data_IF_584291967959
#
_entry.id   IF_584291967959
#
_cell.length_a   1.000
_cell.length_b   1.000
_cell.length_c   1.000
_cell.angle_alpha   90.00
_cell.angle_beta   90.00
_cell.angle_gamma   90.00
#
_symmetry.space_group_name_H-M   'P 1'
#
loop_
_entity.id
_entity.type
_entity.pdbx_description
1 polymer ?
#
# COMPACT_ATOMS: atom_id res chain seq x y z
N UNK A 1 -65.64 22.39 33.21
CA UNK A 1 -63.74 22.13 32.89
C UNK A 1 -64.19 21.05 31.40
N UNK A 2 -63.81 21.89 30.05
CA UNK A 2 -63.01 21.26 29.05
C UNK A 2 -62.44 19.53 29.26
N UNK A 3 -62.47 18.79 28.18
CA UNK A 3 -62.81 18.80 26.99
C UNK A 3 -62.49 17.47 26.27
N UNK A 4 -62.99 17.33 24.90
CA UNK A 4 -62.85 15.93 24.50
C UNK A 4 -61.57 14.97 24.06
N UNK A 5 -61.84 13.84 24.19
CA UNK A 5 -61.57 12.49 22.90
C UNK A 5 -60.05 13.59 22.13
N UNK A 6 -59.33 12.08 21.71
CA UNK A 6 -58.42 11.99 20.32
C UNK A 6 -57.16 10.49 20.80
N UNK A 7 -57.44 9.99 20.40
CA UNK A 7 -56.98 8.57 19.17
C UNK A 7 -55.52 8.81 19.47
N UNK A 8 -55.27 7.48 18.78
CA UNK A 8 -53.94 6.79 18.91
C UNK A 8 -52.78 7.35 17.95
N UNK A 9 -51.86 7.02 18.48
CA UNK A 9 -51.04 6.91 17.46
C UNK A 9 -49.72 6.60 18.06
N UNK A 10 -49.25 5.27 17.90
CA UNK A 10 -48.07 4.57 17.96
C UNK A 10 -47.16 5.19 16.91
N UNK A 11 -46.19 6.09 16.99
CA UNK A 11 -45.51 6.46 16.22
C UNK A 11 -44.22 5.97 16.62
N UNK A 12 -43.77 5.47 15.61
CA UNK A 12 -42.09 4.63 15.41
C UNK A 12 -41.29 5.74 15.46
N UNK A 13 -40.30 5.34 16.17
CA UNK A 13 -38.88 6.07 16.78
C UNK A 13 -38.64 4.80 16.13
N UNK A 14 -38.01 4.05 15.44
CA UNK A 14 -37.06 3.35 15.14
C UNK A 14 -35.94 4.09 14.51
N UNK A 15 -34.98 4.55 15.89
CA UNK A 15 -33.99 5.20 15.35
C UNK A 15 -32.35 4.15 14.34
N UNK A 16 -32.54 4.70 12.99
CA UNK A 16 -32.09 4.05 12.09
C UNK A 16 -30.58 3.40 12.87
N UNK A 17 -30.55 1.91 12.23
CA UNK A 17 -29.51 1.33 12.61
C UNK A 17 -29.00 1.65 11.46
N UNK A 18 -27.74 3.02 11.27
CA UNK A 18 -27.15 2.54 9.58
C UNK A 18 -25.93 1.74 9.45
N UNK A 19 -26.64 0.73 8.69
CA UNK A 19 -25.60 0.15 8.36
C UNK A 19 -24.24 0.41 7.63
N UNK A 20 -23.53 0.81 8.46
CA UNK A 20 -21.75 0.70 7.66
C UNK A 20 -21.87 -0.55 6.87
N UNK A 21 -22.11 -0.77 5.60
CA UNK A 21 -22.06 -1.84 4.60
C UNK A 21 -20.56 -1.74 4.39
N UNK A 22 -19.73 -1.84 5.29
CA UNK A 22 -17.82 -2.21 5.43
C UNK A 22 -18.37 -3.31 4.10
N UNK A 23 -18.01 -2.63 2.62
CA UNK A 23 -17.09 -3.31 1.35
C UNK A 23 -16.14 -3.51 1.48
N UNK A 24 -15.46 -4.61 2.13
CA UNK A 24 -14.55 -5.12 2.73
C UNK A 24 -14.23 -5.56 1.28
N UNK A 25 -12.97 -4.93 0.65
CA UNK A 25 -13.12 -5.41 -0.66
C UNK A 25 -13.19 -6.80 -1.47
N UNK A 26 -14.10 -6.60 -2.30
CA UNK A 26 -14.00 -7.81 -3.12
C UNK A 26 -13.55 -8.42 -4.02
N UNK A 27 -12.51 -9.45 -2.77
CA UNK A 27 -11.54 -10.31 -3.58
C UNK A 27 -11.88 -10.92 -5.67
N UNK A 28 -12.92 -11.08 -5.05
CA UNK A 28 -13.74 -11.81 -6.66
C UNK A 28 -13.41 -10.51 -7.45
N UNK A 29 -13.23 -9.56 -7.26
CA UNK A 29 -12.77 -9.03 -8.43
C UNK A 29 -11.31 -8.24 -8.75
N UNK A 30 -10.39 -8.87 -7.84
CA UNK A 30 -9.30 -8.73 -8.07
C UNK A 30 -8.27 -10.04 -8.99
N UNK A 31 -7.94 -9.48 -9.74
CA UNK A 31 -7.30 -10.46 -11.07
C UNK A 31 -6.11 -11.50 -10.20
N UNK A 32 -6.02 -12.46 -10.36
CA UNK A 32 -5.27 -13.13 -10.02
C UNK A 32 -4.15 -13.78 -10.88
N UNK A 33 -3.86 -13.30 -11.97
CA UNK A 33 -3.13 -13.52 -12.92
C UNK A 33 -1.66 -13.24 -12.62
N UNK A 34 -1.19 -14.16 -12.29
CA UNK A 34 0.64 -14.19 -12.30
C UNK A 34 1.67 -14.55 -12.70
N UNK A 35 2.96 -13.36 -13.20
CA UNK A 35 3.57 -13.51 -14.26
C UNK A 35 4.89 -13.30 -13.17
N UNK A 36 5.67 -14.24 -13.83
CA UNK A 36 7.32 -14.07 -13.66
C UNK A 36 7.85 -13.52 -14.49
N UNK A 37 7.84 -12.82 -15.98
CA UNK A 37 7.95 -12.34 -17.05
C UNK A 37 9.00 -11.03 -16.86
N UNK A 38 10.10 -10.76 -17.78
CA UNK A 38 10.00 -9.18 -17.66
C UNK A 38 8.83 -8.43 -18.08
N UNK A 39 8.82 -6.80 -17.48
CA UNK A 39 7.32 -6.40 -18.03
C UNK A 39 8.39 -5.68 -19.23
N UNK A 40 7.09 -4.99 -20.22
CA UNK A 40 7.58 -4.28 -21.35
C UNK A 40 7.96 -3.26 -20.56
N UNK A 41 9.16 -2.53 -21.70
CA UNK A 41 9.34 -1.57 -21.79
C UNK A 41 8.38 -0.11 -20.92
N UNK A 42 8.92 0.64 -20.32
CA UNK A 42 8.51 1.44 -19.50
C UNK A 42 7.51 0.72 -18.50
N UNK A 43 7.31 -0.71 -18.05
CA UNK A 43 6.37 -0.96 -16.59
C UNK A 43 7.42 -1.32 -15.66
N UNK A 44 6.74 -1.62 -14.86
CA UNK A 44 7.54 -2.53 -13.47
C UNK A 44 6.83 -3.91 -13.23
N UNK A 45 7.59 -4.36 -12.35
CA UNK A 45 7.38 -5.82 -12.01
C UNK A 45 7.10 -5.69 -10.21
N UNK A 46 5.75 -5.75 -10.45
CA UNK A 46 4.80 -5.96 -8.27
C UNK A 46 5.09 -7.16 -8.36
N UNK A 47 5.37 -7.13 -6.91
CA UNK A 47 5.29 -8.08 -6.00
C UNK A 47 4.83 -8.22 -4.94
N UNK A 48 3.71 -8.88 -4.78
CA UNK A 48 2.68 -8.48 -3.76
C UNK A 48 2.34 -9.42 -2.52
N UNK A 49 2.35 -9.63 -1.40
CA UNK A 49 2.12 -10.20 -0.67
C UNK A 49 1.18 -9.40 0.31
N UNK A 50 -0.17 -10.96 0.74
CA UNK A 50 -1.70 -10.83 0.81
C UNK A 50 -1.28 -10.38 2.37
N UNK A 51 -2.62 -10.33 3.22
CA UNK A 51 -3.29 -10.40 4.55
C UNK A 51 -2.82 -11.52 4.94
N UNK A 52 -3.03 -11.78 6.20
CA UNK A 52 -3.06 -12.84 6.99
C UNK A 52 -5.40 -13.11 6.83
N UNK A 53 -5.58 -14.67 6.73
CA UNK A 53 -6.31 -15.05 5.89
C UNK A 53 -7.45 -14.69 4.72
N UNK A 54 -6.35 -14.29 3.95
CA UNK A 54 -6.91 -13.95 2.83
C UNK A 54 -6.67 -15.21 1.75
N UNK A 55 -7.38 -15.52 1.19
CA UNK A 55 -7.06 -16.90 0.21
C UNK A 55 -6.09 -16.53 -0.78
N UNK A 56 -4.91 -17.25 -1.22
CA UNK A 56 -3.73 -17.39 -2.20
C UNK A 56 -3.75 -16.89 -3.52
N UNK A 57 -3.26 -15.88 -3.39
CA UNK A 57 -3.51 -14.59 -4.34
C UNK A 57 -2.96 -13.25 -4.14
N UNK A 58 -3.26 -12.37 -4.50
CA UNK A 58 -2.80 -10.52 -4.65
C UNK A 58 -3.51 -10.03 -3.01
N UNK A 59 -4.57 -10.71 -2.76
CA UNK A 59 -5.35 -9.93 -1.39
C UNK A 59 -6.06 -8.87 -1.40
N UNK A 60 -5.84 -8.29 -0.70
CA UNK A 60 -6.90 -7.30 -1.01
C UNK A 60 -6.54 -5.83 -1.17
N UNK A 61 -5.16 -5.86 -0.82
CA UNK A 61 -4.34 -4.89 -1.61
C UNK A 61 -3.96 -5.30 -3.17
N UNK A 62 -4.28 -6.02 -3.63
CA UNK A 62 -4.62 -6.26 -5.19
C UNK A 62 -5.16 -5.55 -6.00
N UNK A 63 -5.67 -4.83 -5.22
CA UNK A 63 -6.82 -3.68 -6.21
C UNK A 63 -5.57 -2.40 -6.54
N UNK A 64 -5.22 -2.37 -5.39
CA UNK A 64 -3.83 -1.00 -5.61
C UNK A 64 -3.20 -1.35 -6.64
N UNK A 65 -2.55 -2.72 -6.81
CA UNK A 65 -1.90 -3.20 -8.09
C UNK A 65 -2.86 -3.25 -9.46
N UNK A 66 -4.05 -3.63 -9.32
CA UNK A 66 -5.01 -3.61 -10.03
C UNK A 66 -5.00 -1.91 -11.25
N UNK A 67 -5.14 -0.85 -9.91
CA UNK A 67 -5.10 0.56 -10.31
C UNK A 67 -3.56 1.35 -10.77
N UNK A 68 -2.64 0.11 -10.30
CA UNK A 68 -1.28 0.40 -11.13
C UNK A 68 -0.79 -0.22 -12.18
N UNK A 69 -1.39 -1.35 -12.64
CA UNK A 69 -1.43 -2.13 -13.80
C UNK A 69 -2.16 -0.94 -15.40
N UNK A 70 -3.58 -0.92 -14.65
CA UNK A 70 -4.32 -0.20 -15.47
C UNK A 70 -3.52 1.21 -15.81
N UNK A 71 -2.96 2.05 -14.99
CA UNK A 71 -2.23 3.24 -15.23
C UNK A 71 -0.80 3.12 -16.15
N UNK A 72 -0.34 1.85 -15.44
CA UNK A 72 0.98 1.27 -16.48
C UNK A 72 1.14 0.56 -17.20
N UNK A 73 0.46 0.09 -18.23
CA UNK A 73 -0.16 -1.18 -18.99
C UNK A 73 0.90 -2.25 -19.06
N UNK A 74 2.76 -1.69 -19.34
CA UNK A 74 3.57 -2.27 -19.91
C UNK A 74 4.08 -3.08 -18.47
N UNK A 75 3.26 -2.58 -17.11
CA UNK A 75 3.75 -3.57 -15.85
C UNK A 75 3.03 -5.22 -16.21
N UNK A 76 3.71 -5.72 -15.15
CA UNK A 76 2.95 -6.96 -14.92
C UNK A 76 3.33 -7.29 -12.98
N UNK A 77 3.01 -8.47 -12.92
CA UNK A 77 2.70 -8.30 -11.01
C UNK A 77 2.89 -10.23 -11.22
N UNK A 78 3.32 -10.49 -9.84
CA UNK A 78 3.36 -11.59 -9.12
C UNK A 78 3.13 -11.67 -7.74
N UNK A 79 2.52 -12.45 -6.97
CA UNK A 79 2.47 -12.82 -5.46
C UNK A 79 3.00 -13.86 -4.79
N UNK A 80 3.42 -13.09 -3.36
CA UNK A 80 4.14 -14.31 -3.12
C UNK A 80 3.05 -15.46 -2.00
N UNK A 81 3.88 -17.05 -2.13
CA UNK A 81 3.14 -18.04 -2.21
C UNK A 81 3.65 -18.08 -0.04
N UNK A 82 3.01 -17.89 0.48
CA UNK A 82 2.79 -18.45 1.98
C UNK A 82 1.79 -18.68 3.01
N UNK A 83 1.67 -19.10 3.60
CA UNK A 83 0.53 -19.10 4.83
C UNK A 83 -0.47 -18.62 5.06
N UNK A 84 -0.33 -17.08 5.34
CA UNK A 84 -0.70 -16.02 5.39
C UNK A 84 -1.62 -16.37 6.79
N UNK A 85 -1.06 -16.98 8.27
CA UNK A 85 -2.36 -17.06 9.18
C UNK A 85 -2.19 -16.50 9.84
N UNK A 86 -3.17 -15.97 10.77
CA UNK A 86 -3.04 -15.49 12.09
C UNK A 86 -2.60 -16.68 13.10
N UNK A 87 -2.50 -17.78 13.41
CA UNK A 87 -2.55 -19.01 13.65
C UNK A 87 -0.93 -19.11 13.44
N UNK A 88 0.28 -19.19 14.06
CA UNK A 88 1.09 -19.43 13.99
C UNK A 88 2.21 -18.54 13.36
N UNK A 89 1.67 -17.33 13.85
CA UNK A 89 1.73 -15.72 12.97
C UNK A 89 3.19 -15.80 12.51
N UNK A 90 3.93 -16.02 13.46
CA UNK A 90 5.38 -15.94 13.06
C UNK A 90 6.22 -17.26 11.92
N UNK A 91 5.83 -18.25 12.10
CA UNK A 91 6.52 -18.66 11.48
C UNK A 91 5.78 -18.83 9.96
N UNK A 92 4.40 -18.00 9.33
CA UNK A 92 3.28 -17.87 8.42
C UNK A 92 4.35 -16.68 7.93
N UNK A 93 4.60 -15.32 8.73
CA UNK A 93 5.32 -14.09 8.24
C UNK A 93 6.74 -14.91 7.77
N UNK A 94 7.27 -15.13 8.50
CA UNK A 94 9.06 -15.67 8.32
C UNK A 94 8.85 -16.78 6.62
N UNK A 95 7.87 -17.44 6.57
CA UNK A 95 8.01 -17.85 5.66
C UNK A 95 7.61 -16.89 4.22
N UNK A 96 6.63 -15.71 4.79
CA UNK A 96 6.62 -14.96 3.58
C UNK A 96 7.92 -14.16 3.24
N UNK A 97 8.72 -14.04 4.18
CA UNK A 97 9.70 -13.13 3.79
C UNK A 97 10.29 -13.71 2.84
N UNK A 98 10.56 -15.32 3.19
CA UNK A 98 11.32 -16.03 2.50
C UNK A 98 10.86 -16.44 0.97
N UNK A 99 9.68 -16.66 0.86
CA UNK A 99 8.73 -16.50 -0.46
C UNK A 99 9.13 -14.87 -1.45
N UNK A 100 9.41 -13.76 -0.62
CA UNK A 100 9.60 -12.48 -1.12
C UNK A 100 10.61 -12.63 -1.30
N UNK A 101 11.72 -12.74 -0.80
CA UNK A 101 13.41 -13.07 -1.01
C UNK A 101 13.12 -13.93 -2.25
N UNK A 102 12.82 -15.11 -2.65
CA UNK A 102 12.65 -15.96 -3.52
C UNK A 102 12.37 -15.20 -5.42
N UNK A 103 10.91 -14.98 -4.56
CA UNK A 103 10.39 -14.06 -6.02
C UNK A 103 11.65 -12.65 -6.69
N UNK A 104 11.83 -11.73 -5.88
CA UNK A 104 12.66 -11.08 -6.12
C UNK A 104 14.51 -11.26 -6.99
N UNK A 105 14.63 -12.26 -5.93
CA UNK A 105 15.80 -12.72 -6.46
C UNK A 105 15.87 -13.86 -7.82
N UNK A 106 14.68 -14.17 -7.74
CA UNK A 106 13.83 -14.61 -8.89
C UNK A 106 14.49 -13.35 -10.40
N UNK A 107 13.75 -12.93 -10.06
CA UNK A 107 13.46 -11.47 -11.00
C UNK A 107 14.93 -10.99 -10.98
N UNK A 108 15.62 -10.63 -10.23
CA UNK A 108 16.68 -9.54 -10.17
C UNK A 108 17.75 -10.82 -11.01
N UNK A 109 17.76 -12.11 -11.04
CA UNK A 109 18.58 -13.01 -11.48
C UNK A 109 18.29 -13.14 -13.37
N UNK A 110 16.94 -12.87 -13.19
CA UNK A 110 16.38 -12.78 -15.09
C UNK A 110 17.24 -11.78 -16.22
N UNK A 111 17.41 -10.85 -15.45
CA UNK A 111 18.47 -9.43 -15.90
C UNK A 111 17.46 -9.25 -17.43
N UNK A 112 16.19 -8.74 -16.50
CA UNK A 112 15.66 -8.12 -18.12
C UNK A 112 15.88 -6.39 -18.06
N UNK A 113 15.51 -6.69 -19.62
CA UNK A 113 16.41 -5.46 -20.63
C UNK A 113 15.36 -4.80 -20.13
N UNK A 114 15.84 -3.12 -20.19
CA UNK A 114 15.23 -1.90 -20.02
C UNK A 114 15.66 -1.31 -18.66
N UNK A 115 16.15 -2.10 -17.96
CA UNK A 115 16.26 -1.97 -16.08
C UNK A 115 14.92 -1.85 -15.82
N UNK A 116 14.08 -3.09 -15.71
CA UNK A 116 12.95 -2.74 -15.14
C UNK A 116 12.73 -2.75 -13.97
N UNK A 117 12.06 -1.96 -13.40
CA UNK A 117 11.96 -1.76 -11.52
C UNK A 117 11.34 -2.59 -10.79
N UNK A 118 11.36 -3.04 -9.88
CA UNK A 118 10.60 -3.64 -8.78
C UNK A 118 9.72 -2.87 -7.88
N UNK A 119 8.53 -3.16 -7.89
CA UNK A 119 7.79 -2.44 -6.89
C UNK A 119 7.08 -3.57 -6.10
N UNK A 120 7.37 -3.01 -4.83
CA UNK A 120 6.84 -4.08 -3.70
C UNK A 120 5.57 -3.44 -2.98
N UNK A 121 4.86 -4.74 -2.64
CA UNK A 121 3.51 -4.21 -2.20
C UNK A 121 2.90 -5.50 -1.24
N UNK A 122 2.69 -5.07 0.29
CA UNK A 122 1.74 -5.98 1.56
C UNK A 122 0.97 -5.08 2.20
N UNK A 123 -0.12 -5.90 2.87
CA UNK A 123 -0.65 -5.62 3.60
C UNK A 123 -1.03 -6.28 5.16
N UNK A 124 -1.17 -5.71 5.91
CA UNK A 124 -1.21 -6.43 7.55
C UNK A 124 0.13 -6.93 7.72
N UNK A 125 0.06 -8.93 7.70
CA UNK A 125 1.20 -9.35 7.73
C UNK A 125 2.05 -9.41 6.58
N UNK A 126 2.09 -9.05 5.71
CA UNK A 126 2.32 -9.17 3.97
C UNK A 126 2.93 -7.60 4.01
N UNK A 127 2.67 -6.68 4.87
CA UNK A 127 3.35 -5.29 4.98
C UNK A 127 3.99 -5.32 5.27
N UNK A 128 4.17 -6.32 6.41
CA UNK A 128 5.26 -7.00 7.41
C UNK A 128 6.53 -7.81 6.75
N UNK A 129 5.82 -8.62 5.97
CA UNK A 129 6.50 -9.89 4.71
C UNK A 129 7.66 -8.55 4.04
N UNK A 130 6.92 -7.11 3.39
CA UNK A 130 7.73 -7.02 2.65
C UNK A 130 9.14 -5.79 3.37
N UNK A 131 8.68 -5.56 4.77
CA UNK A 131 9.16 -4.49 5.66
C UNK A 131 10.28 -5.47 5.92
N UNK A 132 10.48 -6.63 6.34
CA UNK A 132 11.34 -7.57 7.05
C UNK A 132 12.22 -7.90 5.57
N UNK A 133 11.65 -8.09 4.44
CA UNK A 133 12.65 -8.56 3.60
C UNK A 133 13.63 -7.50 3.16
N UNK A 134 13.04 -6.07 3.48
CA UNK A 134 13.82 -5.13 2.65
C UNK A 134 14.73 -4.44 3.64
N UNK A 135 14.58 -4.59 5.59
CA UNK A 135 15.59 -4.58 6.43
C UNK A 135 15.80 -5.27 6.99
N UNK A 136 15.45 -6.81 6.73
CA UNK A 136 15.88 -7.92 7.92
C UNK A 136 14.62 -8.16 9.07
N UNK A 137 14.36 -8.99 9.59
CA UNK A 137 13.29 -9.58 10.30
C UNK A 137 13.94 -8.93 11.35
N UNK A 138 14.40 -8.03 12.50
CA UNK A 138 14.79 -7.49 13.74
C UNK A 138 13.83 -7.10 14.06
N UNK A 139 12.80 -7.82 14.36
CA UNK A 139 11.64 -7.34 15.17
C UNK A 139 12.02 -8.48 16.61
N UNK A 140 11.36 -7.87 17.82
CA UNK A 140 11.98 -8.07 19.10
C UNK A 140 11.01 -9.48 19.54
N UNK A 141 10.08 -9.75 19.06
CA UNK A 141 9.17 -10.48 19.25
C UNK A 141 9.08 -12.02 18.24
N UNK A 142 9.89 -11.62 17.86
CA UNK A 142 10.24 -13.17 16.72
C UNK A 142 11.39 -13.74 16.99
N UNK A 143 11.84 -14.79 16.65
CA UNK A 143 12.96 -16.06 17.10
C UNK A 143 14.16 -15.72 15.95
N UNK A 144 15.35 -15.41 16.39
CA UNK A 144 16.09 -15.19 15.82
C UNK A 144 16.49 -16.06 14.35
N UNK A 145 16.08 -15.62 13.07
CA UNK A 145 16.63 -16.29 12.04
C UNK A 145 17.68 -15.38 11.22
N UNK A 146 18.89 -16.15 11.24
CA UNK A 146 20.23 -16.06 10.51
C UNK A 146 19.65 -15.79 9.05
N UNK A 147 18.81 -16.30 8.52
CA UNK A 147 18.44 -16.29 6.90
C UNK A 147 17.64 -14.87 6.66
N UNK A 148 17.00 -14.42 7.64
CA UNK A 148 16.34 -13.14 7.36
C UNK A 148 16.32 -12.62 8.33
N UNK A 149 17.78 -12.17 9.23
CA UNK A 149 17.90 -11.40 10.05
C UNK A 149 18.87 -9.92 9.33
N UNK A 150 19.41 -10.39 7.71
CA UNK A 150 20.28 -9.30 7.28
C UNK A 150 19.28 -8.29 5.96
N UNK A 151 19.27 -7.19 5.39
CA UNK A 151 18.75 -6.78 5.05
C UNK A 151 18.56 -7.29 3.54
N UNK A 152 17.83 -6.64 2.84
CA UNK A 152 18.10 -7.45 0.94
C UNK A 152 19.44 -6.68 0.73
N UNK A 153 20.06 -7.08 -0.17
CA UNK A 153 21.12 -6.64 -0.47
C UNK A 153 21.19 -4.81 -1.63
N UNK A 154 22.23 -4.17 -1.61
CA UNK A 154 21.71 -2.92 -1.99
C UNK A 154 22.03 -3.15 -3.38
N UNK A 155 22.45 -4.11 -4.15
CA UNK A 155 22.26 -4.09 -5.65
C UNK A 155 20.90 -4.51 -5.90
N UNK A 156 19.79 -4.89 -4.91
CA UNK A 156 18.32 -5.44 -4.52
C UNK A 156 17.59 -3.63 -4.58
N UNK A 157 18.28 -3.00 -3.39
CA UNK A 157 17.39 -2.21 -2.57
C UNK A 157 17.55 -1.04 -3.75
N UNK A 158 18.50 -1.02 -4.77
CA UNK A 158 18.72 0.03 -5.60
C UNK A 158 17.61 -0.05 -6.73
N UNK A 159 17.03 -1.34 -7.01
CA UNK A 159 16.22 -1.96 -8.21
C UNK A 159 15.11 -1.29 -7.72
N UNK A 160 14.35 -0.77 -6.61
CA UNK A 160 12.63 -0.67 -6.46
C UNK A 160 12.70 0.80 -6.18
N UNK A 161 11.61 0.87 -7.21
CA UNK A 161 11.27 2.33 -7.46
C UNK A 161 10.53 2.51 -6.51
N UNK A 162 9.47 1.77 -6.16
CA UNK A 162 8.34 1.88 -4.96
C UNK A 162 8.05 0.94 -3.87
N UNK A 163 7.89 0.98 -3.09
CA UNK A 163 7.25 0.20 -1.81
C UNK A 163 5.79 0.60 -1.07
N UNK A 164 4.80 -0.03 -1.26
CA UNK A 164 3.42 0.07 -0.54
C UNK A 164 3.36 -0.95 0.59
N UNK A 165 3.56 -0.23 2.19
CA UNK A 165 3.06 -1.12 3.07
C UNK A 165 1.62 -0.23 3.75
N UNK A 166 0.27 -1.22 3.89
CA UNK A 166 -0.65 -0.79 4.62
C UNK A 166 -1.16 -1.77 5.70
N UNK A 167 -0.93 -1.11 6.90
CA UNK A 167 -1.33 -1.94 8.48
C UNK A 167 -0.43 -2.58 8.62
N UNK A 168 0.92 -2.32 8.36
CA UNK A 168 2.30 -3.09 8.90
C UNK A 168 2.51 -3.38 10.44
N UNK A 169 1.95 -4.63 11.21
CA UNK A 169 2.03 -4.52 12.16
C UNK A 169 3.49 -4.50 12.90
N UNK A 170 4.82 -4.14 12.17
CA UNK A 170 5.84 -3.98 12.62
C UNK A 170 6.49 -2.58 12.43
N UNK A 171 5.55 -1.56 11.93
CA UNK A 171 5.60 -0.29 11.37
C UNK A 171 6.34 0.15 12.92
N UNK A 172 7.46 1.16 12.81
CA UNK A 172 7.97 1.89 13.73
C UNK A 172 7.68 3.25 13.37
N UNK A 173 6.75 4.11 14.48
CA UNK A 173 6.50 5.80 13.55
C UNK A 173 6.73 6.63 14.12
N UNK A 174 8.06 6.19 14.72
CA UNK A 174 9.14 7.43 15.33
C UNK A 174 10.03 7.54 14.58
N UNK A 175 10.03 8.74 13.63
CA UNK A 175 10.91 9.22 12.55
C UNK A 175 10.91 8.68 11.53
N UNK A 176 9.90 8.28 11.22
CA UNK A 176 9.68 7.23 9.73
C UNK A 176 8.86 8.29 8.92
N UNK A 177 10.21 8.87 7.77
CA UNK A 177 9.61 9.67 6.74
C UNK A 177 8.58 8.92 5.72
N UNK A 178 8.50 7.71 5.57
CA UNK A 178 7.45 6.70 4.85
C UNK A 178 6.56 7.01 5.41
N UNK A 179 6.43 7.00 6.68
CA UNK A 179 4.76 6.61 7.27
C UNK A 179 3.68 7.78 6.56
N UNK A 180 2.59 7.17 6.56
CA UNK A 180 1.32 8.10 5.87
C UNK A 180 0.26 7.69 7.08
N UNK A 181 -0.22 8.71 7.28
CA UNK A 181 -1.71 8.50 8.17
C UNK A 181 -1.79 9.45 9.69
N UNK A 182 -2.41 8.98 10.52
CA UNK A 182 -2.18 10.12 11.40
C UNK A 182 -1.88 8.87 13.10
N UNK A 183 -1.40 7.93 12.93
CA UNK A 183 -0.74 7.04 13.96
C UNK A 183 0.04 7.85 14.84
N UNK A 184 0.34 7.96 15.88
CA UNK A 184 1.35 8.47 16.93
C UNK A 184 2.07 6.81 17.67
N UNK A 185 1.58 5.95 17.55
CA UNK A 185 1.84 4.77 18.27
C UNK A 185 2.26 3.34 17.47
N UNK A 186 3.60 2.72 17.44
CA UNK A 186 3.86 1.95 16.88
C UNK A 186 3.01 0.70 16.92
N UNK A 187 3.56 -0.10 15.30
CA UNK A 187 2.80 -1.15 15.74
C UNK A 187 3.34 -2.59 16.40
N UNK A 188 2.27 -3.30 16.45
CA UNK A 188 2.36 -4.25 17.88
C UNK A 188 3.50 -5.18 18.37
N UNK A 189 4.21 -5.23 16.85
CA UNK A 189 5.64 -5.90 16.47
C UNK A 189 6.85 -4.69 15.95
N UNK A 190 6.54 -3.68 16.85
CA UNK A 190 7.75 -2.58 16.18
C UNK A 190 9.02 -2.90 15.95
N UNK A 191 9.36 -2.72 14.76
CA UNK A 191 10.88 -3.45 14.41
C UNK A 191 11.85 -2.53 14.41
N UNK A 192 12.92 -3.12 15.26
CA UNK A 192 14.58 -2.27 15.97
C UNK A 192 15.00 -0.87 15.10
N UNK A 193 15.17 -0.03 15.49
CA UNK A 193 15.46 1.09 14.64
C UNK A 193 16.57 0.82 13.93
N UNK A 194 17.30 -0.34 14.04
CA UNK A 194 18.52 -0.13 12.86
C UNK A 194 17.97 -0.72 11.52
N UNK A 195 16.92 -1.38 11.90
CA UNK A 195 16.43 -2.01 10.62
C UNK A 195 15.51 -0.96 9.91
N UNK A 196 14.98 -0.16 10.94
CA UNK A 196 13.80 0.88 10.45
C UNK A 196 15.06 2.31 9.45
N UNK A 197 16.27 2.05 10.10
CA UNK A 197 17.37 2.82 9.40
C UNK A 197 17.99 2.54 7.94
N UNK A 198 16.98 1.23 7.65
CA UNK A 198 17.87 0.56 6.22
C UNK A 198 17.21 1.76 5.06
N UNK A 199 15.77 2.03 5.02
CA UNK A 199 15.15 2.84 4.52
C UNK A 199 15.52 4.15 3.97
N UNK A 200 16.00 4.36 5.14
CA UNK A 200 16.88 5.73 4.81
C UNK A 200 18.11 5.87 4.30
N UNK A 201 18.82 4.96 4.79
CA UNK A 201 20.29 4.50 4.24
C UNK A 201 20.33 4.27 2.54
N UNK A 202 19.35 3.55 1.83
CA UNK A 202 19.19 2.85 1.10
C UNK A 202 18.30 3.74 -0.04
N UNK A 203 18.04 4.72 0.59
CA UNK A 203 17.30 6.42 -0.24
C UNK A 203 16.12 5.63 -0.23
N UNK A 204 15.49 4.48 0.21
CA UNK A 204 14.23 3.58 -0.06
C UNK A 204 13.04 4.55 0.81
N UNK A 205 13.18 5.11 2.01
CA UNK A 205 12.22 5.89 2.35
C UNK A 205 11.67 7.51 1.67
N UNK A 206 12.30 7.88 0.97
CA UNK A 206 11.51 8.62 -0.53
C UNK A 206 10.48 7.49 -1.83
N UNK A 207 11.06 6.83 -1.62
CA UNK A 207 10.78 5.52 -2.55
C UNK A 207 9.30 4.30 -1.59
N UNK A 208 9.10 5.00 -0.50
CA UNK A 208 7.73 4.05 0.40
C UNK A 208 7.10 4.78 1.38
N UNK A 209 5.59 4.64 0.68
CA UNK A 209 4.69 5.01 2.05
C UNK A 209 3.85 3.57 2.58
N UNK A 210 4.12 3.86 3.67
CA UNK A 210 3.96 3.13 4.90
C UNK A 210 2.44 3.46 5.46
N UNK A 211 1.61 3.24 5.29
CA UNK A 211 0.06 3.76 5.50
C UNK A 211 -0.54 3.32 6.87
N UNK A 212 -0.38 3.75 7.95
CA UNK A 212 -1.36 3.34 9.29
C UNK A 212 -1.83 4.90 10.31
N UNK A 213 -3.17 4.56 10.28
CA UNK A 213 -4.03 4.92 11.38
C UNK A 213 -3.84 4.67 12.56
N UNK A 214 -3.90 5.82 13.44
CA UNK A 214 -4.78 5.79 14.84
C UNK A 214 -5.88 4.74 14.63
N UNK A 215 -6.07 4.21 16.05
CA UNK A 215 -7.00 3.18 16.60
C UNK A 215 -6.80 2.10 15.83
N UNK A 216 -5.87 1.85 14.57
CA UNK A 216 -5.28 0.45 14.37
C UNK A 216 -5.19 -0.42 15.40
N UNK A 217 -5.71 -1.60 15.22
CA UNK A 217 -5.45 -2.23 16.52
C UNK A 217 -3.93 -3.27 16.37
N UNK A 218 -3.32 -3.28 14.81
CA UNK A 218 -2.24 -3.67 14.63
C UNK A 218 -0.96 -3.21 14.18
N UNK A 219 -1.53 -2.03 13.61
CA UNK A 219 -0.05 -0.93 12.94
C UNK A 219 0.08 0.16 13.88
N UNK A 220 -0.94 0.61 15.05
CA UNK A 220 -0.77 1.54 15.52
C UNK A 220 -1.12 1.46 17.37
N UNK A 221 -0.94 -0.09 17.69
CA UNK A 221 -1.03 -1.15 18.74
C UNK A 221 -2.32 -0.35 19.74
N UNK A 222 -3.34 -0.71 18.87
CA UNK A 222 -4.72 0.08 19.50
C UNK A 222 -4.87 -0.87 20.57
N UNK A 223 -5.21 -0.64 21.72
CA UNK A 223 -5.40 -1.76 22.39
C UNK A 223 -6.85 -2.41 22.60
N UNK A 224 -8.06 -2.27 21.69
CA UNK A 224 -9.13 -2.55 21.53
C UNK A 224 -9.05 -2.77 19.62
N UNK A 225 -9.95 -4.16 19.61
CA UNK A 225 -10.25 -4.37 18.42
C UNK A 225 -11.95 -4.00 18.21
N UNK A 226 -12.26 -3.18 18.72
CA UNK A 226 -13.51 -2.39 17.76
C UNK A 226 -13.43 -1.41 16.91
N UNK A 227 -12.25 -1.01 16.40
CA UNK A 227 -11.90 -0.45 15.68
C UNK A 227 -10.59 -1.31 14.33
N UNK A 228 -10.89 -2.30 14.80
CA UNK A 228 -10.94 -3.37 13.10
C UNK A 228 -10.96 -2.90 11.91
N UNK A 229 -12.17 -2.17 11.58
CA UNK A 229 -12.05 -1.30 10.38
C UNK A 229 -11.24 -0.61 10.11
N UNK A 230 -10.74 0.44 10.60
CA UNK A 230 -9.64 1.30 10.42
C UNK A 230 -8.60 0.27 9.91
N UNK A 231 -8.24 -1.06 10.11
CA UNK A 231 -7.31 -2.06 9.48
C UNK A 231 -7.96 -2.32 8.48
N UNK A 232 -9.01 -2.56 8.17
CA UNK A 232 -9.75 -3.01 6.39
C UNK A 232 -9.85 -2.37 5.80
N UNK A 233 -10.10 -1.16 5.55
CA UNK A 233 -9.84 0.36 4.84
C UNK A 233 -8.99 0.62 4.20
N UNK A 234 -7.74 0.40 4.43
CA UNK A 234 -6.86 1.41 3.91
C UNK A 234 -6.95 1.23 2.02
N UNK A 235 -7.49 0.12 1.62
CA UNK A 235 -7.29 0.49 0.36
C UNK A 235 -8.11 1.51 -0.54
N UNK A 236 -9.46 1.50 0.59
CA UNK A 236 -10.69 3.02 0.44
C UNK A 236 -10.15 3.66 0.58
N UNK A 237 -9.44 4.11 1.34
CA UNK A 237 -8.91 5.14 1.91
C UNK A 237 -7.83 6.34 1.42
N UNK A 238 -6.95 4.85 0.99
CA UNK A 238 -5.90 5.48 0.45
C UNK A 238 -4.90 5.02 -1.03
N UNK A 239 -5.90 3.57 -1.65
CA UNK A 239 -5.51 3.36 -2.73
C UNK A 239 -5.15 3.75 -4.13
N UNK A 240 -6.00 5.01 -3.73
CA UNK A 240 -5.47 5.86 -5.29
C UNK A 240 -4.53 6.45 -4.95
N UNK A 241 -4.07 7.16 -3.62
CA UNK A 241 -2.59 7.39 -3.54
C UNK A 241 -1.64 6.90 -3.56
N UNK A 242 -1.81 5.58 -3.10
CA UNK A 242 -0.90 4.61 -3.11
C UNK A 242 -0.45 4.35 -4.82
N UNK A 243 -1.57 4.26 -5.32
CA UNK A 243 -1.26 4.14 -7.22
C UNK A 243 -0.49 5.44 -7.74
N UNK A 244 -0.62 6.77 -7.53
CA UNK A 244 -0.31 7.86 -7.84
C UNK A 244 1.08 7.68 -7.77
N UNK A 245 1.24 7.51 -6.51
CA UNK A 245 3.03 7.51 -5.71
C UNK A 245 3.68 6.24 -6.68
N UNK A 246 3.28 4.94 -6.74
CA UNK A 246 3.78 3.90 -7.69
C UNK A 246 4.13 4.43 -9.25
N UNK A 247 2.72 5.11 -9.44
CA UNK A 247 3.34 5.85 -11.37
C UNK A 247 3.77 6.49 -11.02
N UNK A 248 4.38 7.40 -10.08
CA UNK A 248 4.93 8.60 -10.08
C UNK A 248 6.43 7.75 -10.03
N UNK A 249 6.70 6.97 -9.02
CA UNK A 249 8.29 6.34 -8.87
C UNK A 249 8.65 5.61 -10.38
N UNK A 250 7.89 4.90 -10.81
CA UNK A 250 7.91 4.46 -12.14
C UNK A 250 8.29 5.37 -12.99
N UNK A 251 7.54 6.39 -13.20
CA UNK A 251 8.13 7.12 -14.61
C UNK A 251 9.27 8.37 -13.78
N UNK A 252 9.52 8.69 -12.51
CA UNK A 252 11.03 8.96 -12.44
C UNK A 252 11.82 8.43 -12.91
N UNK A 253 11.99 6.67 -12.37
CA UNK A 253 12.84 5.81 -12.34
C UNK A 253 13.13 5.74 -13.94
N UNK A 254 12.32 5.82 -14.81
CA UNK A 254 12.59 5.80 -16.28
C UNK A 254 13.20 6.99 -16.65
N UNK A 255 12.97 8.55 -16.07
CA UNK A 255 13.37 9.68 -16.14
C UNK A 255 14.78 9.89 -15.78
N UNK A 256 15.43 9.27 -14.93
CA UNK A 256 16.41 9.19 -14.18
C UNK A 256 17.12 8.78 -15.09
N UNK A 257 17.15 7.59 -15.45
CA UNK A 257 17.48 6.99 -16.77
C UNK A 257 18.16 7.47 -17.88
N UNK A 258 17.20 8.33 -18.49
CA UNK A 258 17.65 9.18 -19.87
C UNK A 258 18.91 10.40 -19.90
N UNK A 259 18.95 10.73 -18.06
CA UNK A 259 19.70 11.80 -17.99
C UNK A 259 20.97 11.80 -17.44
N UNK A 260 22.25 10.78 -18.51
CA UNK A 260 23.47 11.36 -18.27
C UNK A 260 23.87 11.42 -20.04
N UNK A 261 23.65 12.11 -20.06
CA UNK A 261 24.47 13.61 -21.48
C UNK A 261 23.92 14.86 -20.91
N UNK A 262 25.17 15.61 -20.00
CA UNK A 262 25.46 16.71 -20.18
C UNK A 262 26.45 17.49 -20.24
N UNK A 263 26.86 17.72 -21.47
CA UNK A 263 28.05 17.99 -21.78
C UNK A 263 28.23 19.38 -20.97
N UNK A 264 29.70 20.35 -21.19
CA UNK A 264 30.02 21.13 -20.71
C UNK A 264 29.50 22.45 -21.49
N UNK A 265 28.84 23.27 -20.71
CA UNK A 265 29.09 24.98 -21.39
C UNK A 265 28.63 25.90 -20.13
N UNK A 266 29.80 26.73 -19.94
CA UNK A 266 29.97 27.70 -19.38
C UNK A 266 29.28 29.25 -19.78
N UNK A 267 28.75 29.95 -19.04
CA UNK A 267 28.21 31.08 -19.86
C UNK A 267 27.62 31.60 -18.77
N UNK A 268 28.10 32.90 -17.77
CA UNK A 268 27.35 33.89 -16.88
C UNK A 268 26.83 35.38 -17.62
N UNK A 269 25.41 36.11 -17.13
CA UNK A 269 25.94 37.68 -17.06
C UNK A 269 24.54 37.75 -18.23
N UNK A 270 23.60 38.59 -17.19
CA UNK A 270 23.16 40.06 -16.87
C UNK A 270 22.58 40.79 -18.33
N UNK A 271 21.82 41.44 -17.99
CA UNK A 271 21.10 42.56 -18.53
C UNK A 271 19.60 43.48 -18.68
N UNK A 272 19.63 43.94 -18.65
CA UNK A 272 18.19 45.27 -18.09
C UNK A 272 17.57 45.63 -18.92
N UNK A 273 16.20 45.88 -19.23
CA UNK A 273 15.39 47.03 -19.45
C UNK A 273 14.69 47.27 -21.13
N UNK A 274 13.18 47.57 -20.73
CA UNK A 274 12.43 48.27 -21.64
C UNK A 274 12.71 48.57 -23.15
N UNK A 275 11.62 48.57 -23.94
CA UNK A 275 9.91 48.79 -24.24
C UNK A 275 9.09 48.80 -24.63
N UNK A 276 8.21 48.28 -24.77
CA UNK A 276 6.75 49.16 -26.06
C UNK A 276 6.46 47.90 -26.84
N UNK A 277 4.97 48.10 -26.82
CA UNK A 277 4.04 47.64 -27.57
C UNK A 277 2.76 46.56 -27.43
N UNK A 278 1.72 47.52 -27.72
CA UNK A 278 0.32 47.51 -27.04
C UNK A 278 -0.80 46.79 -28.13
N UNK A 279 -1.76 46.44 -27.50
CA UNK A 279 -3.36 45.62 -28.13
C UNK A 279 -3.25 44.88 -28.84
N UNK A 280 -4.66 44.23 -28.06
CA UNK A 280 -5.38 43.12 -28.36
C UNK A 280 -5.40 41.43 -28.14
N UNK A 281 -6.51 41.55 -27.29
CA UNK A 281 -7.87 41.01 -27.00
C UNK A 281 -7.84 39.54 -27.78
N UNK A 282 -8.02 38.57 -26.87
CA UNK A 282 -8.96 37.38 -26.92
C UNK A 282 -8.98 36.23 -26.05
N UNK A 283 -10.39 36.61 -25.44
CA UNK A 283 -10.81 35.46 -24.89
C UNK A 283 -11.26 33.60 -25.06
N UNK A 284 -10.41 33.32 -23.71
CA UNK A 284 -10.31 31.93 -24.02
C UNK A 284 -11.49 31.32 -23.28
N UNK A 285 -12.18 30.42 -23.77
CA UNK A 285 -13.14 29.53 -23.44
C UNK A 285 -12.28 28.00 -22.59
N UNK A 286 -13.08 27.38 -21.53
CA UNK A 286 -12.55 26.27 -20.78
C UNK A 286 -12.88 25.37 -21.07
N UNK A 287 -12.38 24.11 -21.54
CA UNK A 287 -12.61 22.06 -21.75
C UNK A 287 -12.67 21.91 -20.10
N UNK A 288 -13.85 22.25 -19.63
CA UNK A 288 -15.30 20.99 -20.21
C UNK A 288 -14.82 19.82 -19.11
N UNK A 289 -15.28 18.93 -18.13
CA UNK A 289 -15.37 17.99 -17.33
C UNK A 289 -15.75 16.78 -18.14
N UNK A 290 -15.20 15.52 -18.55
CA UNK A 290 -15.35 14.47 -18.98
C UNK A 290 -14.71 13.60 -18.77
N UNK A 291 -14.94 13.34 -17.83
CA UNK A 291 -13.50 11.75 -16.97
C UNK A 291 -14.36 10.93 -15.86
N UNK A 292 -15.11 11.40 -15.60
CA UNK A 292 -15.69 11.38 -13.94
C UNK A 292 -17.58 10.47 -13.80
N UNK A 293 -17.64 9.64 -14.64
CA UNK A 293 -18.88 8.95 -14.51
C UNK A 293 -18.73 7.73 -15.54
N UNK A 294 -17.97 6.71 -14.60
CA UNK A 294 -18.38 5.58 -15.05
C UNK A 294 -17.72 4.56 -13.71
N UNK A 295 -18.38 4.45 -12.31
CA UNK A 295 -18.49 3.97 -11.49
C UNK A 295 -19.61 4.65 -10.66
N UNK A 296 -21.09 4.23 -11.08
CA UNK A 296 -21.93 3.92 -10.18
C UNK A 296 -22.97 3.16 -11.08
N UNK A 297 -22.77 1.75 -11.22
CA UNK A 297 -23.74 0.28 -10.59
C UNK A 297 -23.23 -0.74 -10.51
N UNK A 298 -23.12 -1.04 -9.61
CA UNK A 298 -23.04 -2.33 -9.66
C UNK A 298 -23.14 -3.07 -8.08
N UNK A 299 -24.76 -2.88 -7.76
CA UNK A 299 -25.82 -3.67 -6.66
C UNK A 299 -26.50 -4.84 -7.03
N UNK A 300 -25.95 -6.36 -6.39
CA UNK A 300 -26.86 -7.21 -6.05
C UNK A 300 -26.17 -8.15 -5.14
N UNK A 301 -26.09 -8.41 -3.98
CA UNK A 301 -26.93 -9.73 -2.93
C UNK A 301 -25.34 -10.63 -2.78
N UNK A 302 -25.03 -10.81 -1.64
CA UNK A 302 -25.50 -12.44 -0.87
C UNK A 302 -24.77 -12.38 0.33
N UNK A 303 -25.13 -12.67 1.47
CA UNK A 303 -25.07 -13.31 3.02
C UNK A 303 -23.62 -13.07 3.46
N UNK A 304 -23.44 -12.66 4.62
CA UNK A 304 -22.57 -12.25 5.77
C UNK A 304 -22.22 -13.62 6.55
N UNK A 305 -21.13 -14.22 6.68
CA UNK A 305 -20.80 -14.77 8.57
C UNK A 305 -19.42 -15.32 8.04
N UNK A 306 -18.52 -14.32 8.74
CA UNK A 306 -18.12 -14.58 9.53
C UNK A 306 -17.19 -13.47 10.45
N UNK A 307 -17.95 -13.13 11.58
CA UNK A 307 -16.85 -11.90 12.29
C UNK A 307 -17.25 -12.20 14.12
N UNK A 308 -17.11 -13.56 14.11
CA UNK A 308 -17.08 -14.58 16.04
C UNK A 308 -15.88 -15.01 16.34
N UNK A 309 -14.22 -14.74 15.10
CA UNK A 309 -13.64 -15.48 15.96
C UNK A 309 -12.41 -15.05 15.94
N UNK A 310 -12.24 -13.57 15.67
CA UNK A 310 -10.40 -12.97 15.50
C UNK A 310 -10.51 -12.15 16.84
N UNK A 311 -11.30 -12.13 17.81
CA UNK A 311 -10.98 -11.20 18.83
C UNK A 311 -10.04 -12.00 19.63
N UNK A 312 -10.55 -13.29 19.94
CA UNK A 312 -10.26 -14.58 21.02
C UNK A 312 -8.93 -14.80 21.00
N UNK A 313 -8.62 -15.16 19.82
CA UNK A 313 -7.31 -15.81 19.73
C UNK A 313 -5.72 -14.50 19.83
N UNK A 314 -5.94 -13.33 20.19
CA UNK A 314 -4.53 -12.80 21.16
C UNK A 314 -4.16 -12.78 22.04
N UNK A 315 -5.56 -13.33 22.77
CA UNK A 315 -5.57 -13.21 24.58
C UNK A 315 -4.43 -14.52 24.91
N UNK A 316 -4.33 -15.66 23.74
CA UNK A 316 -3.70 -16.79 24.49
C UNK A 316 -2.51 -16.67 23.46
N UNK A 317 -1.75 -16.40 22.93
CA UNK A 317 -0.49 -16.61 22.35
C UNK A 317 0.43 -15.48 22.69
N UNK A 318 0.52 -14.85 23.89
CA UNK A 318 1.72 -14.43 24.48
C UNK A 318 1.65 -14.63 25.80
#
# INVERSE_FOLDING_TARGET
MTSHRYLASASVLALAASVVHAQLGNYSTISNVSSSACPAEGGAHIIVARASTEPLGYGIIGAVKDLVLEAVPASNAEYVVYPATLTDYFNSESDGVLGMKELVEAYVAQDCPNNAPLVLMGYSQGAQVVADYVSGQNVGVFPYNSSLAEPAPDNVLSKIAAIITMGDPSINITNNPAHVGNSTKPGLFERFGNATSVFETSGLDNRTQAYCNALDPYCASAGNFDNITVHLVYVQEFGMQARDFVVQKIEEWYGSSTGTSNGTANGTSNGTTSEGGTMSGASSPSPSDSAASSIRDMQASITVALLGTIGLVFAYAL
#
